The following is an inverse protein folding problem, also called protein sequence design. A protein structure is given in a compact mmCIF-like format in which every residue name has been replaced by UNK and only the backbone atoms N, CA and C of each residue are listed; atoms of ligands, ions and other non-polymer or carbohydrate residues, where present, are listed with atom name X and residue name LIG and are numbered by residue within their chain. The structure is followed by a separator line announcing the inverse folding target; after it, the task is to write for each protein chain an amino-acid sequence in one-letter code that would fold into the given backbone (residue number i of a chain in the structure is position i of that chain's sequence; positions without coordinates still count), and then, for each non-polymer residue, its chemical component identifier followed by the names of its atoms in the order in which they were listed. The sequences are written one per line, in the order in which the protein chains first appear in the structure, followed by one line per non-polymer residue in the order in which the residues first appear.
data_IF_920035440394
#
_entry.id   IF_920035440394
#
_cell.length_a   1.000
_cell.length_b   1.000
_cell.length_c   1.000
_cell.angle_alpha   90.00
_cell.angle_beta   90.00
_cell.angle_gamma   90.00
#
_symmetry.space_group_name_H-M   'P 1'
#
loop_
_entity.id
_entity.type
_entity.pdbx_description
1 polymer ?
#
# COMPACT_ATOMS: atom_id res chain seq x y z
N UNK A 1 -12.83 -0.21 1.37
CA UNK A 1 -11.95 0.47 0.67
C UNK A 1 -13.26 1.63 -0.20
N UNK A 2 -12.60 2.85 -0.53
CA UNK A 2 -14.16 3.24 -1.41
C UNK A 2 -14.38 2.92 -2.57
N UNK A 3 -15.49 3.63 -3.14
CA UNK A 3 -16.48 3.20 -4.44
C UNK A 3 -15.36 3.50 -5.73
N UNK A 4 -14.40 4.56 -5.39
CA UNK A 4 -13.48 5.48 -6.79
C UNK A 4 -12.58 4.22 -6.73
N UNK A 5 -11.94 3.71 -5.28
CA UNK A 5 -10.70 2.86 -5.63
C UNK A 5 -11.26 1.22 -5.89
N UNK A 6 -12.49 0.89 -5.35
CA UNK A 6 -13.44 -0.39 -6.12
C UNK A 6 -13.15 -0.20 -7.55
N UNK A 7 -13.52 0.40 -8.08
CA UNK A 7 -13.90 0.45 -9.87
C UNK A 7 -12.50 0.15 -10.45
N UNK A 8 -11.53 0.84 -9.55
CA UNK A 8 -10.13 0.96 -10.33
C UNK A 8 -9.32 -0.56 -10.13
N UNK A 9 -9.94 -0.70 -8.94
CA UNK A 9 -9.03 -2.44 -8.73
C UNK A 9 -10.01 -3.33 -9.24
N UNK A 10 -11.78 -3.09 -9.76
CA UNK A 10 -12.03 -3.80 -11.03
C UNK A 10 -11.57 -4.60 -12.58
N UNK A 11 -11.36 -2.78 -12.92
CA UNK A 11 -10.49 -2.56 -13.99
C UNK A 11 -8.82 -3.02 -14.37
N UNK A 12 -8.41 -2.75 -13.02
CA UNK A 12 -6.97 -3.38 -13.01
C UNK A 12 -7.04 -5.05 -12.87
N UNK A 13 -8.07 -5.39 -12.41
CA UNK A 13 -8.16 -7.17 -12.51
C UNK A 13 -8.18 -7.94 -13.74
N UNK A 14 -9.55 -6.53 -14.22
CA UNK A 14 -9.43 -7.76 -15.56
C UNK A 14 -8.58 -7.44 -16.73
N UNK A 15 -7.97 -6.28 -16.48
CA UNK A 15 -6.20 -6.20 -17.85
C UNK A 15 -5.37 -7.17 -16.83
N UNK A 16 -5.30 -7.56 -15.84
CA UNK A 16 -3.76 -8.12 -15.65
C UNK A 16 -4.20 -9.85 -15.45
N UNK A 17 -5.64 -10.34 -14.81
CA UNK A 17 -6.42 -11.86 -14.52
C UNK A 17 -5.96 -11.57 -13.05
N UNK A 18 -5.49 -11.18 -12.25
CA UNK A 18 -5.06 -10.85 -10.92
C UNK A 18 -6.82 -11.08 -10.40
N UNK A 19 -6.98 -11.84 -9.28
CA UNK A 19 -7.93 -12.14 -8.36
C UNK A 19 -8.39 -11.06 -7.73
N UNK A 20 -9.61 -10.51 -7.52
CA UNK A 20 -9.95 -9.41 -7.52
C UNK A 20 -9.99 -9.02 -6.38
N UNK A 21 -10.22 -10.28 -5.69
CA UNK A 21 -9.80 -9.97 -3.88
C UNK A 21 -8.53 -10.03 -3.66
N UNK A 22 -7.17 -10.15 -4.29
CA UNK A 22 -5.75 -9.64 -4.28
C UNK A 22 -5.87 -8.20 -4.05
N UNK A 23 -6.92 -7.59 -3.98
CA UNK A 23 -6.52 -5.90 -4.35
C UNK A 23 -7.29 -5.32 -3.68
N UNK A 24 -7.88 -6.34 -2.67
CA UNK A 24 -8.89 -5.32 -1.45
C UNK A 24 -8.02 -4.93 -0.68
N UNK A 25 -8.56 -3.56 -0.34
CA UNK A 25 -7.65 -3.13 1.74
C UNK A 25 -9.15 -2.98 2.22
N UNK A 26 -8.43 -3.88 3.47
CA UNK A 26 -9.49 -3.48 5.04
C UNK A 26 -9.27 -2.12 5.35
N UNK A 27 -10.38 -1.44 6.06
CA UNK A 27 -9.88 -0.09 6.54
C UNK A 27 -8.87 -0.12 7.59
N UNK A 28 -8.43 -1.43 8.05
CA UNK A 28 -6.71 -1.78 8.91
C UNK A 28 -5.80 -1.48 7.94
N UNK A 29 -5.99 -2.04 6.56
CA UNK A 29 -4.55 -1.91 5.96
C UNK A 29 -4.39 -0.30 5.26
N UNK A 30 -5.86 0.15 5.42
CA UNK A 30 -6.01 1.49 4.35
C UNK A 30 -4.65 2.57 5.52
N UNK A 31 -5.34 2.54 6.78
CA UNK A 31 -5.18 2.97 7.67
C UNK A 31 -3.45 3.20 8.05
N UNK A 32 -2.73 1.89 8.11
CA UNK A 32 -1.26 1.48 7.61
C UNK A 32 -0.99 2.15 6.78
N UNK A 33 -0.93 2.15 5.89
CA UNK A 33 -1.04 2.89 4.28
C UNK A 33 -0.77 4.14 4.07
N UNK A 34 -1.70 4.91 4.53
CA UNK A 34 -2.13 6.24 5.08
C UNK A 34 -1.03 6.42 6.17
N UNK A 35 -0.72 6.24 7.11
CA UNK A 35 0.38 6.20 8.00
C UNK A 35 1.87 5.76 7.62
N UNK A 36 2.04 4.98 6.49
CA UNK A 36 3.87 4.99 5.98
C UNK A 36 3.51 5.99 5.15
N UNK A 37 2.65 6.76 4.01
CA UNK A 37 2.64 7.49 3.19
C UNK A 37 3.22 8.97 3.97
N UNK A 38 2.24 9.55 4.82
CA UNK A 38 2.74 10.48 6.12
C UNK A 38 4.44 10.25 6.44
N UNK A 39 4.62 8.83 7.27
CA UNK A 39 5.76 8.75 7.59
C UNK A 39 7.09 9.41 6.38
N UNK A 40 6.41 8.53 5.23
CA UNK A 40 7.57 8.84 4.17
C UNK A 40 7.58 10.08 3.66
N UNK A 41 6.86 10.78 3.66
CA UNK A 41 7.07 12.25 3.11
C UNK A 41 7.72 12.96 4.28
N UNK A 42 7.18 12.72 5.51
CA UNK A 42 7.92 13.77 6.63
C UNK A 42 9.50 13.53 6.68
N UNK A 43 9.50 11.99 6.96
CA UNK A 43 11.45 11.26 7.16
C UNK A 43 11.74 11.84 6.05
N UNK A 44 11.44 11.62 4.75
CA UNK A 44 12.57 11.75 3.79
C UNK A 44 12.50 13.33 3.32
N UNK A 45 11.81 13.76 3.59
CA UNK A 45 11.80 15.51 3.34
C UNK A 45 11.36 15.78 1.90
N UNK A 46 10.59 14.38 0.80
CA UNK A 46 10.11 14.35 0.05
C UNK A 46 8.78 13.69 -0.37
N UNK A 47 7.77 15.13 -0.69
CA UNK A 47 6.89 14.17 -0.29
C UNK A 47 6.02 12.94 -1.60
N UNK A 48 7.03 12.73 -3.12
CA UNK A 48 6.66 12.37 -3.56
C UNK A 48 7.11 10.78 -3.45
N UNK A 49 8.01 10.76 -2.07
CA UNK A 49 8.00 9.23 -1.51
C UNK A 49 7.25 8.88 -1.15
N UNK A 50 6.37 9.10 -1.02
CA UNK A 50 4.65 8.56 -0.16
C UNK A 50 4.38 7.46 -1.18
N UNK A 51 3.62 8.16 -2.45
CA UNK A 51 3.47 7.06 -3.57
C UNK A 51 4.28 5.88 -3.86
N UNK A 52 5.31 6.36 -3.92
CA UNK A 52 6.63 5.46 -4.24
C UNK A 52 6.71 4.31 -3.23
N UNK A 53 7.00 4.98 -2.13
CA UNK A 53 7.02 3.86 -0.86
C UNK A 53 5.58 2.73 -0.99
N UNK A 54 4.15 3.42 -0.82
CA UNK A 54 3.23 2.83 -0.92
C UNK A 54 3.37 1.74 -1.99
N UNK A 55 3.57 1.68 -3.42
CA UNK A 55 4.22 0.72 -4.25
C UNK A 55 5.05 -0.63 -3.94
N UNK A 56 6.24 0.10 -3.28
CA UNK A 56 7.18 -1.19 -2.88
C UNK A 56 6.59 -2.04 -1.77
N UNK A 57 5.80 -1.24 -0.65
CA UNK A 57 5.14 -1.94 0.34
C UNK A 57 4.14 -2.98 -0.12
N UNK A 58 3.41 -2.29 -1.37
CA UNK A 58 2.35 -3.45 -2.05
C UNK A 58 3.11 -4.80 -3.13
N UNK A 59 4.10 -4.31 -3.46
CA UNK A 59 5.20 -5.23 -4.03
C UNK A 59 5.45 -6.36 -3.25
N UNK A 60 6.06 -6.07 -2.41
CA UNK A 60 6.80 -6.61 -0.77
C UNK A 60 5.60 -7.63 0.06
N UNK A 61 4.05 -7.36 0.07
CA UNK A 61 3.26 -7.61 0.80
C UNK A 61 3.11 -8.93 -0.19
N UNK A 62 3.13 -9.11 -1.29
CA UNK A 62 2.47 -10.39 -2.38
C UNK A 62 3.88 -11.14 -1.78
N UNK A 63 5.03 -11.36 -0.95
CA UNK A 63 5.18 -12.42 -0.15
C UNK A 63 4.74 -12.57 0.95
N UNK A 64 3.60 -12.10 0.98
CA UNK A 64 3.18 -12.61 2.56
C UNK A 64 3.56 -12.24 3.93
N UNK A 65 4.32 -10.97 3.78
CA UNK A 65 4.66 -10.44 5.29
C UNK A 65 3.25 -9.43 4.97
N UNK A 66 2.67 -9.54 6.36
CA UNK A 66 1.57 -8.41 6.75
C UNK A 66 1.92 -7.21 6.97
N UNK A 67 0.95 -6.21 6.35
CA UNK A 67 1.47 -4.66 6.58
C UNK A 67 1.97 -4.07 6.99
N UNK A 68 1.07 -4.53 9.01
CA UNK A 68 2.24 -3.99 10.03
C UNK A 68 3.84 -4.18 10.29
N UNK A 69 3.92 -5.25 9.92
CA UNK A 69 5.55 -6.25 10.35
C UNK A 69 6.29 -5.27 8.85
N UNK A 70 5.58 -5.01 7.80
CA UNK A 70 6.19 -4.22 6.63
C UNK A 70 6.53 -2.65 7.29
N UNK A 71 5.27 -2.05 7.77
CA UNK A 71 5.43 -0.90 8.14
C UNK A 71 6.58 -0.52 9.26
N UNK A 72 6.82 -1.83 10.28
CA UNK A 72 7.61 -1.61 11.38
C UNK A 72 9.09 -1.95 11.05
N UNK A 73 9.17 -2.24 9.24
CA UNK A 73 10.44 -2.35 8.67
C UNK A 73 10.85 -1.25 8.32
N UNK A 74 9.57 -0.74 7.80
CA UNK A 74 9.72 0.91 7.22
C UNK A 74 10.36 1.92 8.05
N UNK A 75 9.73 1.93 9.40
CA UNK A 75 10.35 2.77 10.33
C UNK A 75 11.26 2.82 11.04
N UNK A 76 12.25 1.48 10.85
CA UNK A 76 13.14 0.94 11.48
C UNK A 76 14.45 1.15 10.84
N UNK A 77 14.08 1.43 9.39
CA UNK A 77 15.06 1.71 8.50
C UNK A 77 15.59 3.41 8.43
N UNK A 78 16.87 3.30 8.87
CA UNK A 78 17.51 4.82 8.69
C UNK A 78 18.69 5.16 8.08
#
# INVERSE_FOLDING_TARGET
MNEWLSQRADALARVTGVDRSALELSDEDAEHLLDLAAHAAHDSDARTNAPLLCYLVGVARTAGTPLDQLGETVRSTS
#
